data_IF_414009334633
#
_entry.id   IF_414009334633
#
_cell.length_a   1.000
_cell.length_b   1.000
_cell.length_c   1.000
_cell.angle_alpha   90.00
_cell.angle_beta   90.00
_cell.angle_gamma   90.00
#
_symmetry.space_group_name_H-M   'P 1'
#
loop_
_entity.id
_entity.type
_entity.pdbx_description
1 polymer ?
#
# COMPACT_ATOMS: atom_id res chain seq x y z
N UNK A 1 -34.68 5.91 4.11
CA UNK A 1 -33.32 6.58 4.80
C UNK A 1 -32.31 6.57 3.59
N UNK A 2 -32.20 8.20 3.35
CA UNK A 2 -31.14 8.75 1.81
C UNK A 2 -30.10 8.29 2.90
N UNK A 3 -29.33 8.48 3.83
CA UNK A 3 -28.20 8.61 4.56
C UNK A 3 -28.03 6.60 3.99
N UNK A 4 -28.76 5.98 4.53
CA UNK A 4 -28.66 4.43 4.66
C UNK A 4 -28.11 3.98 2.89
N UNK A 5 -28.94 4.63 2.48
CA UNK A 5 -28.81 4.15 1.25
C UNK A 5 -27.28 4.62 0.20
N UNK A 6 -26.84 5.73 0.89
CA UNK A 6 -25.59 6.48 0.66
C UNK A 6 -24.58 5.64 0.95
N UNK A 7 -24.79 5.43 2.23
CA UNK A 7 -23.44 4.31 2.76
C UNK A 7 -23.94 2.83 2.56
N UNK A 8 -24.94 2.37 2.26
CA UNK A 8 -24.67 0.58 2.02
C UNK A 8 -24.84 0.57 0.47
N UNK A 9 -24.91 1.63 -0.18
CA UNK A 9 -24.79 1.27 -2.03
C UNK A 9 -23.90 2.13 -2.42
N UNK A 10 -23.82 3.91 -2.39
CA UNK A 10 -22.74 4.51 -3.03
C UNK A 10 -21.12 4.77 -2.39
N UNK A 11 -21.27 4.53 -1.44
CA UNK A 11 -19.84 4.89 -0.31
C UNK A 11 -19.12 2.97 -0.91
N UNK A 12 -19.38 2.42 -0.51
CA UNK A 12 -19.30 1.15 -1.00
C UNK A 12 -18.52 0.87 -2.56
N UNK A 13 -19.44 1.19 -3.59
CA UNK A 13 -19.24 1.22 -4.79
C UNK A 13 -18.02 1.86 -5.42
N UNK A 14 -18.06 3.60 -4.88
CA UNK A 14 -17.91 4.28 -5.29
C UNK A 14 -16.32 4.61 -4.51
N UNK A 15 -16.15 4.35 -3.09
CA UNK A 15 -15.02 4.37 -2.43
C UNK A 15 -13.86 3.66 -3.25
N UNK A 16 -13.60 2.49 -3.61
CA UNK A 16 -12.86 1.38 -4.01
C UNK A 16 -12.53 2.33 -5.08
N UNK A 17 -13.23 2.51 -6.42
CA UNK A 17 -12.85 3.08 -7.63
C UNK A 17 -11.98 4.46 -7.13
N UNK A 18 -12.52 5.03 -6.19
CA UNK A 18 -11.34 6.39 -6.07
C UNK A 18 -10.32 5.83 -5.58
N UNK A 19 -9.89 5.19 -4.33
CA UNK A 19 -8.72 4.56 -4.03
C UNK A 19 -7.71 3.85 -5.15
N UNK A 20 -8.55 2.76 -5.97
CA UNK A 20 -7.40 2.65 -6.84
C UNK A 20 -7.35 3.25 -7.89
N UNK A 21 -8.39 4.25 -8.45
CA UNK A 21 -7.43 5.37 -9.29
C UNK A 21 -6.58 6.06 -8.90
N UNK A 22 -6.37 6.87 -7.45
CA UNK A 22 -5.68 7.21 -7.31
C UNK A 22 -4.11 7.06 -7.06
N UNK A 23 -4.47 5.30 -6.36
CA UNK A 23 -3.06 4.81 -6.54
C UNK A 23 -2.81 3.85 -7.88
N UNK A 24 -3.58 4.42 -9.07
CA UNK A 24 -2.86 3.45 -10.32
C UNK A 24 -1.77 3.75 -11.00
N UNK A 25 -0.89 4.55 -10.61
CA UNK A 25 0.45 5.13 -11.21
C UNK A 25 1.21 4.09 -10.46
N UNK A 26 0.58 3.11 -9.44
CA UNK A 26 1.46 2.07 -8.37
C UNK A 26 3.00 2.54 -8.07
N UNK A 27 4.04 3.00 -8.85
CA UNK A 27 5.32 3.82 -9.03
C UNK A 27 5.25 5.21 -8.74
N UNK A 28 5.95 5.91 -8.15
CA UNK A 28 6.39 7.30 -8.77
C UNK A 28 7.36 6.82 -10.18
N UNK A 29 6.67 8.04 -11.20
CA UNK A 29 7.88 8.14 -12.51
C UNK A 29 7.88 8.90 -12.92
N UNK A 30 9.66 9.39 -13.22
CA UNK A 30 9.81 10.73 -13.67
C UNK A 30 10.27 11.84 -12.25
N UNK A 31 10.81 10.96 -11.18
CA UNK A 31 10.68 12.22 -10.14
C UNK A 31 12.04 13.19 -10.32
N UNK A 32 11.85 14.36 -10.36
CA UNK A 32 12.34 15.40 -10.65
C UNK A 32 13.82 15.30 -10.18
N UNK A 33 14.85 15.34 -10.30
CA UNK A 33 15.88 15.90 -9.93
C UNK A 33 17.17 17.15 -10.32
N UNK A 34 17.42 16.88 -9.52
CA UNK A 34 18.89 18.43 -10.04
C UNK A 34 20.12 17.48 -9.63
N UNK A 35 21.08 17.64 -10.84
CA UNK A 35 22.05 17.48 -10.54
C UNK A 35 23.14 18.34 -10.69
N UNK A 36 24.11 18.23 -9.82
CA UNK A 36 25.53 19.58 -9.59
C UNK A 36 26.85 18.71 -10.13
N UNK A 37 27.37 19.09 -11.02
CA UNK A 37 28.26 18.45 -11.68
C UNK A 37 29.67 19.22 -11.64
N UNK A 38 30.38 19.22 -10.49
CA UNK A 38 31.69 20.17 -10.53
C UNK A 38 32.63 19.32 -11.39
N UNK A 39 32.82 18.24 -11.46
CA UNK A 39 33.80 17.13 -12.10
C UNK A 39 33.78 17.63 -13.49
N UNK A 40 32.73 18.20 -14.63
CA UNK A 40 32.82 18.03 -15.88
C UNK A 40 33.26 17.35 -16.48
N UNK A 41 32.74 16.22 -16.19
CA UNK A 41 33.53 14.92 -16.59
C UNK A 41 33.20 13.81 -17.74
N UNK A 42 33.56 13.01 -18.29
CA UNK A 42 32.84 12.40 -19.29
C UNK A 42 31.82 11.19 -18.21
N UNK A 43 32.69 10.60 -17.21
CA UNK A 43 31.86 9.82 -16.44
C UNK A 43 30.97 10.92 -15.37
N UNK A 44 30.86 11.62 -14.99
CA UNK A 44 29.48 12.48 -14.68
C UNK A 44 28.37 12.52 -15.38
N UNK A 45 28.92 13.12 -16.36
CA UNK A 45 27.47 12.67 -17.70
C UNK A 45 27.43 11.82 -18.24
N UNK A 46 27.82 10.68 -18.31
CA UNK A 46 27.33 9.26 -18.46
C UNK A 46 26.82 8.58 -17.34
N UNK A 47 26.63 8.87 -16.10
CA UNK A 47 26.14 8.42 -14.88
C UNK A 47 24.72 9.49 -15.02
N UNK A 48 24.68 10.66 -15.45
CA UNK A 48 23.69 11.92 -15.03
C UNK A 48 22.56 11.08 -16.54
N UNK A 49 23.16 10.34 -17.71
CA UNK A 49 22.60 10.22 -18.54
C UNK A 49 22.15 9.24 -18.28
N UNK A 50 22.81 8.17 -17.67
CA UNK A 50 22.45 6.56 -17.16
C UNK A 50 20.76 6.72 -16.00
N UNK A 51 21.07 7.50 -15.13
CA UNK A 51 20.01 7.81 -14.13
C UNK A 51 19.05 8.63 -14.47
N UNK A 52 19.36 9.54 -15.95
CA UNK A 52 17.97 9.96 -16.41
C UNK A 52 17.23 9.07 -17.80
N UNK A 53 17.83 8.31 -18.00
CA UNK A 53 17.27 6.96 -18.82
C UNK A 53 16.52 5.99 -18.38
N UNK A 54 16.58 5.79 -16.36
CA UNK A 54 15.65 5.29 -15.76
C UNK A 54 14.15 5.71 -16.01
N UNK A 55 13.26 4.64 -15.89
CA UNK A 55 12.27 5.62 -15.97
C UNK A 55 11.19 6.15 -14.51
N UNK A 56 12.44 5.77 -13.60
CA UNK A 56 11.68 6.52 -12.22
C UNK A 56 12.42 7.84 -11.72
N UNK A 57 13.23 8.39 -12.36
CA UNK A 57 14.28 9.45 -12.11
C UNK A 57 13.67 10.29 -13.95
N UNK A 58 13.65 11.80 -13.37
CA UNK A 58 14.11 12.76 -14.70
C UNK A 58 14.89 13.93 -13.83
N UNK A 59 15.98 14.14 -14.66
CA UNK A 59 16.99 15.02 -14.70
C UNK A 59 16.22 16.59 -15.10
N UNK A 60 16.08 17.50 -14.25
CA UNK A 60 15.32 18.94 -14.91
C UNK A 60 16.38 19.63 -14.93
N UNK A 61 17.69 19.57 -14.12
CA UNK A 61 18.82 20.42 -14.81
C UNK A 61 19.73 20.32 -13.66
N UNK A 62 21.11 20.66 -14.54
CA UNK A 62 22.41 20.38 -14.54
C UNK A 62 22.95 21.85 -14.31
N UNK A 63 23.32 22.09 -12.96
CA UNK A 63 24.21 23.33 -12.28
C UNK A 63 25.08 22.89 -11.87
N UNK A 64 26.77 23.72 -11.77
CA UNK A 64 27.64 23.77 -10.98
C UNK A 64 27.64 24.28 -9.90
N UNK A 65 26.43 24.93 -9.13
CA UNK A 65 26.67 25.60 -8.08
C UNK A 65 25.04 24.71 -7.02
N UNK A 66 25.80 24.31 -5.89
CA UNK A 66 24.83 23.52 -4.66
C UNK A 66 23.76 24.95 -4.06
N UNK A 67 23.79 26.25 -4.51
CA UNK A 67 23.00 26.56 -3.76
C UNK A 67 21.81 26.69 -4.63
N UNK A 68 22.45 27.08 -6.08
CA UNK A 68 21.07 27.06 -7.13
C UNK A 68 20.43 25.57 -6.95
N UNK A 69 20.76 24.62 -6.35
CA UNK A 69 20.04 23.39 -6.61
C UNK A 69 19.33 23.29 -5.16
N UNK A 70 19.38 23.73 -4.33
CA UNK A 70 19.16 24.23 -3.06
C UNK A 70 17.55 24.71 -3.51
N UNK A 71 17.63 25.93 -3.78
CA UNK A 71 16.62 26.94 -4.14
C UNK A 71 15.83 26.07 -5.12
N UNK A 72 16.46 25.06 -5.97
CA UNK A 72 15.09 24.68 -6.89
C UNK A 72 14.58 23.24 -5.79
N UNK A 73 15.13 23.15 -4.72
CA UNK A 73 14.35 22.12 -3.77
C UNK A 73 13.52 22.56 -2.62
N UNK A 74 13.83 24.06 -2.45
CA UNK A 74 12.96 24.96 -1.40
C UNK A 74 11.49 25.31 -2.50
N UNK A 75 11.80 25.58 -3.85
CA UNK A 75 10.70 25.71 -4.88
C UNK A 75 9.81 24.66 -5.37
N UNK A 76 9.96 23.72 -4.69
CA UNK A 76 9.48 22.11 -4.97
C UNK A 76 9.79 22.03 -6.58
N UNK A 77 10.61 22.78 -7.14
CA UNK A 77 10.66 22.09 -8.77
C UNK A 77 11.72 20.62 -9.12
N UNK A 78 12.08 20.78 -7.86
CA UNK A 78 13.14 19.45 -7.91
C UNK A 78 12.95 18.78 -6.40
N UNK A 79 12.94 17.49 -6.22
CA UNK A 79 12.89 17.01 -5.03
C UNK A 79 14.46 15.66 -4.76
N UNK A 80 15.26 15.78 -4.96
CA UNK A 80 16.34 15.28 -5.14
C UNK A 80 17.86 16.34 -5.80
N UNK A 81 19.27 16.20 -5.24
CA UNK A 81 20.40 16.38 -5.80
C UNK A 81 21.38 15.18 -5.78
N UNK A 82 21.98 15.17 -6.89
CA UNK A 82 22.81 13.85 -7.27
C UNK A 82 24.03 15.30 -7.62
N UNK A 83 25.11 14.98 -6.82
CA UNK A 83 26.43 15.87 -6.17
C UNK A 83 28.01 15.02 -7.13
N UNK A 84 27.90 15.73 -8.11
CA UNK A 84 30.19 14.87 -8.49
C UNK A 84 30.78 16.12 -8.23
N UNK A 85 31.58 15.44 -6.86
CA UNK A 85 33.05 16.36 -6.65
C UNK A 85 34.04 16.68 -7.98
N UNK A 86 34.41 17.56 -7.62
CA UNK A 86 35.74 17.77 -8.50
C UNK A 86 36.53 16.77 -8.68
N UNK A 87 36.94 16.24 -7.76
CA UNK A 87 37.57 15.33 -7.75
C UNK A 87 37.39 13.38 -8.71
N UNK A 88 36.18 13.77 -9.05
CA UNK A 88 35.70 12.36 -9.16
C UNK A 88 35.96 11.57 -10.19
N UNK A 89 36.03 11.60 -11.06
CA UNK A 89 36.54 11.72 -12.17
C UNK A 89 37.98 11.08 -12.12
N UNK A 90 39.00 11.82 -11.49
CA UNK A 90 40.69 11.61 -11.15
C UNK A 90 40.95 10.80 -9.90
N UNK A 91 39.93 10.70 -9.24
CA UNK A 91 40.16 10.09 -8.34
C UNK A 91 39.73 8.26 -8.97
N UNK A 92 38.43 8.07 -9.63
CA UNK A 92 38.54 6.82 -10.58
C UNK A 92 39.49 6.56 -11.11
N UNK A 93 39.65 7.45 -12.61
CA UNK A 93 41.01 6.58 -12.92
C UNK A 93 42.48 6.71 -12.35
N UNK A 94 42.66 7.07 -11.12
CA UNK A 94 43.53 6.52 -10.65
C UNK A 94 43.52 5.49 -9.49
N UNK A 95 42.46 4.63 -9.66
CA UNK A 95 41.92 3.64 -9.00
C UNK A 95 41.62 3.80 -7.33
N UNK A 96 41.40 5.28 -7.25
CA UNK A 96 40.83 5.55 -6.00
C UNK A 96 39.21 5.29 -5.83
N UNK A 97 39.14 4.66 -4.89
CA UNK A 97 37.29 5.22 -4.17
C UNK A 97 36.63 6.32 -4.58
N UNK A 98 35.51 6.87 -5.07
CA UNK A 98 35.27 8.33 -4.87
C UNK A 98 33.27 7.82 -4.20
N UNK A 99 32.52 9.10 -3.78
CA UNK A 99 32.11 8.98 -3.29
C UNK A 99 30.65 10.03 -4.65
N UNK A 100 29.57 9.65 -4.40
CA UNK A 100 29.04 10.36 -5.23
C UNK A 100 27.66 10.71 -4.40
N UNK A 101 27.57 11.96 -3.25
CA UNK A 101 26.52 12.07 -2.77
C UNK A 101 25.39 12.38 -3.45
N UNK A 102 23.95 11.92 -2.52
CA UNK A 102 22.93 11.81 -3.06
C UNK A 102 21.94 12.66 -1.84
N UNK A 103 21.75 13.84 -2.26
CA UNK A 103 20.35 14.39 -1.24
C UNK A 103 19.26 14.36 -1.61
N UNK A 104 18.09 13.91 -0.65
CA UNK A 104 16.90 13.68 -1.75
C UNK A 104 15.90 14.55 0.06
N UNK A 105 15.09 15.19 -0.06
CA UNK A 105 13.66 15.54 0.26
C UNK A 105 12.63 14.41 0.66
N UNK A 106 13.48 13.95 2.17
CA UNK A 106 12.96 13.00 2.70
C UNK A 106 11.05 12.91 3.43
N UNK A 107 10.44 13.93 2.85
CA UNK A 107 8.84 14.22 3.02
C UNK A 107 8.02 13.56 2.09
N UNK A 108 8.87 13.10 1.06
CA UNK A 108 7.99 11.80 0.12
C UNK A 108 9.29 10.72 0.64
N UNK A 109 9.03 10.01 0.67
CA UNK A 109 9.43 8.46 1.15
C UNK A 109 9.90 7.60 -0.43
N UNK A 110 8.36 8.18 -1.10
CA UNK A 110 8.64 7.19 -2.29
C UNK A 110 9.73 7.69 -3.81
N UNK A 111 9.87 9.24 -3.40
CA UNK A 111 11.28 9.94 -3.84
C UNK A 111 12.08 9.68 -4.05
N UNK A 112 12.22 9.82 -2.53
CA UNK A 112 13.76 9.19 -2.16
C UNK A 112 14.00 8.03 -2.49
N UNK A 113 13.25 6.51 -2.26
CA UNK A 113 12.83 5.38 -3.00
C UNK A 113 13.72 5.27 -4.36
N UNK A 114 13.04 5.99 -5.06
CA UNK A 114 12.84 6.04 -6.70
C UNK A 114 14.69 6.80 -7.08
N UNK A 115 15.16 8.15 -6.29
CA UNK A 115 16.76 8.42 -6.31
C UNK A 115 17.77 7.22 -6.06
N UNK A 116 17.37 6.29 -5.00
CA UNK A 116 17.98 5.86 -4.46
C UNK A 116 18.27 4.43 -5.00
N UNK A 117 17.41 3.85 -6.00
CA UNK A 117 17.45 2.68 -6.70
C UNK A 117 18.43 2.95 -8.03
N UNK A 118 17.69 4.34 -8.13
CA UNK A 118 18.18 4.71 -10.29
C UNK A 118 19.47 4.93 -9.38
N UNK A 119 19.93 5.32 -8.79
CA UNK A 119 21.56 5.79 -8.42
C UNK A 119 22.24 4.85 -8.19
N UNK A 120 21.97 3.93 -7.41
CA UNK A 120 22.79 2.51 -7.13
C UNK A 120 22.57 1.70 -8.16
N UNK A 121 21.50 1.18 -9.10
CA UNK A 121 21.62 0.88 -9.71
C UNK A 121 22.57 1.33 -11.05
N UNK A 122 22.76 2.42 -11.57
CA UNK A 122 23.68 3.47 -12.50
C UNK A 122 25.52 2.82 -11.40
N UNK A 123 25.08 3.18 -10.09
CA UNK A 123 26.56 3.09 -9.93
C UNK A 123 27.29 1.93 -9.63
N UNK A 124 26.48 0.84 -9.92
CA UNK A 124 26.76 -0.35 -9.50
C UNK A 124 26.91 -0.82 -10.73
N UNK A 125 26.42 -0.68 -11.87
CA UNK A 125 26.88 -0.54 -13.59
C UNK A 125 28.48 -0.21 -13.65
N UNK A 126 28.23 0.95 -13.62
CA UNK A 126 29.20 2.20 -14.16
C UNK A 126 30.49 1.26 -13.34
N UNK A 127 30.53 1.17 -12.13
CA UNK A 127 31.30 0.56 -11.55
C UNK A 127 32.24 -1.20 -11.64
N UNK A 128 30.98 -1.63 -12.39
CA UNK A 128 31.52 -2.91 -13.10
C UNK A 128 32.24 -2.32 -14.17
N UNK A 129 31.66 -1.50 -15.19
CA UNK A 129 32.03 -1.53 -16.29
C UNK A 129 33.57 -0.88 -16.40
N UNK A 130 33.81 0.22 -15.12
CA UNK A 130 35.22 0.62 -15.11
C UNK A 130 36.36 -0.38 -14.66
N UNK A 131 35.77 -1.43 -13.42
CA UNK A 131 36.25 -2.62 -12.59
C UNK A 131 37.15 -3.62 -14.11
N UNK A 132 35.77 -3.58 -15.39
CA UNK A 132 36.27 -4.57 -16.55
C UNK A 132 37.14 -3.45 -17.34
N UNK A 133 37.38 -3.09 -17.33
CA UNK A 133 38.44 -1.89 -18.33
C UNK A 133 39.59 -1.69 -17.89
N UNK A 134 39.99 -1.82 -16.43
CA UNK A 134 41.07 -1.90 -15.84
C UNK A 134 41.38 -3.07 -15.44
N UNK A 135 40.98 -4.16 -15.99
CA UNK A 135 41.81 -5.27 -15.97
C UNK A 135 41.90 -6.14 -16.95
N UNK A 136 42.64 -5.98 -17.70
CA UNK A 136 43.29 -6.58 -19.14
C UNK A 136 43.73 -7.52 -19.01
N UNK A 137 43.19 -8.89 -19.73
CA UNK A 137 43.38 -10.03 -20.10
C UNK A 137 43.16 -10.99 -19.63
N UNK A 138 42.19 -11.18 -18.73
CA UNK A 138 41.52 -12.20 -18.65
C UNK A 138 39.86 -12.35 -19.91
N UNK A 139 39.77 -13.87 -19.41
CA UNK A 139 38.58 -13.99 -20.36
C UNK A 139 37.23 -13.42 -19.93
N UNK A 140 36.81 -13.02 -20.75
CA UNK A 140 34.88 -12.22 -20.32
C UNK A 140 34.59 -12.47 -19.46
N UNK A 141 34.51 -14.23 -18.95
CA UNK A 141 33.67 -14.70 -17.86
C UNK A 141 34.51 -14.64 -16.83
N UNK A 142 35.91 -14.77 -16.82
CA UNK A 142 36.69 -14.71 -15.45
C UNK A 142 36.64 -13.07 -14.96
N UNK A 143 36.67 -11.80 -15.80
CA UNK A 143 36.69 -10.68 -15.49
C UNK A 143 35.14 -10.39 -14.94
N UNK A 144 34.12 -11.08 -14.89
CA UNK A 144 32.68 -11.19 -14.39
C UNK A 144 32.85 -11.72 -13.27
N UNK A 145 33.33 -13.00 -13.15
CA UNK A 145 33.74 -13.53 -12.00
C UNK A 145 34.43 -12.70 -10.99
N UNK A 146 35.45 -11.89 -11.15
CA UNK A 146 36.51 -11.26 -10.58
C UNK A 146 36.05 -9.94 -10.01
N UNK A 147 35.12 -9.61 -10.94
CA UNK A 147 34.27 -8.07 -10.65
C UNK A 147 33.21 -8.12 -9.83
N UNK A 148 32.14 -9.24 -9.77
CA UNK A 148 31.26 -9.91 -9.01
C UNK A 148 30.96 -10.91 -8.77
N UNK A 149 32.25 -11.42 -7.59
CA UNK A 149 31.84 -13.22 -7.16
C UNK A 149 30.83 -13.35 -6.56
N UNK A 150 30.33 -12.57 -6.02
CA UNK A 150 29.08 -12.64 -5.92
C UNK A 150 27.84 -12.03 -6.46
N UNK A 151 27.28 -12.81 -7.52
CA UNK A 151 26.15 -12.47 -8.44
C UNK A 151 24.74 -12.15 -7.42
N UNK A 152 24.12 -11.00 -6.65
CA UNK A 152 22.57 -11.18 -6.10
C UNK A 152 21.85 -11.08 -7.39
N UNK A 153 20.65 -12.01 -7.14
CA UNK A 153 19.55 -11.43 -8.06
C UNK A 153 18.12 -11.35 -7.27
N UNK A 154 17.84 -9.60 -7.67
CA UNK A 154 16.44 -9.47 -7.26
C UNK A 154 15.65 -10.35 -7.46
N UNK A 155 14.66 -10.93 -6.69
CA UNK A 155 13.32 -11.59 -6.97
C UNK A 155 12.29 -11.16 -6.54
N UNK A 156 11.73 -10.41 -6.87
CA UNK A 156 10.11 -9.70 -6.44
C UNK A 156 9.36 -10.84 -6.74
N UNK A 157 8.92 -11.29 -4.98
CA UNK A 157 7.84 -12.22 -4.88
C UNK A 157 6.56 -11.50 -4.59
N UNK A 158 5.28 -11.97 -4.54
CA UNK A 158 4.21 -11.98 -4.70
C UNK A 158 3.62 -10.11 -5.29
N UNK A 159 4.56 -9.03 -5.20
CA UNK A 159 4.19 -7.81 -5.62
C UNK A 159 5.21 -7.43 -6.78
N UNK A 160 5.73 -7.68 -7.72
CA UNK A 160 6.09 -7.90 -8.48
C UNK A 160 6.67 -6.12 -9.20
N UNK A 161 6.00 -5.36 -9.51
CA UNK A 161 5.96 -3.77 -9.73
C UNK A 161 6.32 -3.62 -8.87
N UNK A 162 6.37 -3.54 -7.41
CA UNK A 162 7.26 -2.80 -6.01
C UNK A 162 6.17 -1.73 -5.99
N UNK A 163 4.06 -2.28 -6.34
CA UNK A 163 3.59 -0.77 -6.57
C UNK A 163 3.17 -0.65 -5.03
N UNK A 164 2.80 0.72 -4.65
CA UNK A 164 2.14 1.06 -3.72
C UNK A 164 0.61 1.00 -3.60
N UNK A 165 -0.12 0.80 -4.54
CA UNK A 165 -1.50 0.42 -5.09
C UNK A 165 -1.37 -1.09 -4.25
N UNK A 166 -0.89 -2.30 -5.27
CA UNK A 166 -0.59 -3.40 -4.80
C UNK A 166 -0.59 -3.52 -3.64
N UNK A 167 0.41 -3.12 -2.45
CA UNK A 167 0.20 -3.52 -0.78
C UNK A 167 -0.76 -2.66 -0.31
N UNK A 168 -1.19 -1.59 -0.67
CA UNK A 168 -2.60 -0.83 0.26
C UNK A 168 -3.70 -0.92 0.10
N UNK A 169 -3.91 -1.32 -1.51
CA UNK A 169 -5.48 -1.33 -1.73
C UNK A 169 -6.46 -2.35 -1.07
N UNK A 170 -5.77 -4.04 -1.25
CA UNK A 170 -6.28 -4.59 -0.85
C UNK A 170 -6.77 -4.69 0.82
N UNK A 171 -5.80 -3.87 1.28
CA UNK A 171 -6.32 -3.63 2.95
C UNK A 171 -7.46 -2.68 3.71
N UNK A 172 -7.57 -1.93 2.51
CA UNK A 172 -8.43 -0.59 1.79
C UNK A 172 -9.68 -1.27 1.46
N UNK A 173 -9.68 -2.26 1.01
CA UNK A 173 -10.88 -2.62 0.39
C UNK A 173 -11.96 -3.38 1.31
N UNK A 174 -10.80 -4.37 2.61
CA UNK A 174 -11.46 -5.23 3.26
C UNK A 174 -11.95 -4.57 4.77
N UNK A 175 -11.27 -3.39 5.01
CA UNK A 175 -12.22 -1.97 5.77
C UNK A 175 -12.94 -1.40 5.38
N UNK A 176 -13.11 -0.82 3.99
CA UNK A 176 -14.04 -0.46 3.85
C UNK A 176 -15.76 -1.66 3.68
N UNK A 177 -15.29 -2.43 3.59
CA UNK A 177 -17.07 -3.30 3.78
C UNK A 177 -17.41 -3.38 5.07
N UNK A 178 -16.23 -3.46 6.15
CA UNK A 178 -16.28 -3.33 7.72
C UNK A 178 -17.06 -1.90 8.24
N UNK A 179 -16.14 -0.89 7.44
CA UNK A 179 -16.30 0.08 7.93
C UNK A 179 -18.07 0.76 7.73
N UNK A 180 -18.74 0.78 6.50
CA UNK A 180 -19.81 0.63 5.81
C UNK A 180 -20.84 0.14 6.14
N UNK A 181 -20.73 -1.40 6.86
CA UNK A 181 -21.63 -2.17 7.65
C UNK A 181 -21.57 -1.20 8.80
N UNK A 182 -20.61 -0.80 9.57
CA UNK A 182 -20.60 0.34 10.96
C UNK A 182 -21.19 1.39 10.57
N UNK A 183 -21.16 1.68 9.32
CA UNK A 183 -22.56 3.08 9.28
C UNK A 183 -23.57 2.64 8.90
N UNK A 184 -23.59 1.99 7.99
CA UNK A 184 -25.10 1.60 7.17
C UNK A 184 -26.04 1.13 8.74
N UNK A 185 -25.66 0.18 9.26
CA UNK A 185 -26.13 -1.02 10.51
C UNK A 185 -26.55 0.13 11.52
N UNK A 186 -25.47 1.33 12.07
CA UNK A 186 -25.57 1.92 13.24
C UNK A 186 -26.32 3.13 12.79
N UNK A 187 -26.51 3.99 11.53
CA UNK A 187 -27.49 4.94 11.31
C UNK A 187 -29.10 4.15 11.04
N UNK A 188 -28.65 3.11 11.01
CA UNK A 188 -30.28 2.12 11.29
C UNK A 188 -30.77 2.06 12.49
N UNK A 189 -29.50 2.11 13.20
CA UNK A 189 -30.21 1.25 14.69
C UNK A 189 -30.35 2.81 15.43
N UNK A 190 -29.45 4.19 15.11
CA UNK A 190 -29.96 5.76 15.54
C UNK A 190 -30.92 5.90 15.11
N UNK A 191 -31.57 6.08 14.39
CA UNK A 191 -32.73 6.30 13.49
C UNK A 191 -34.08 5.59 14.18
N UNK A 192 -33.81 4.40 14.29
CA UNK A 192 -34.72 3.65 15.04
C UNK A 192 -35.08 3.86 16.45
N UNK A 193 -33.68 4.57 17.13
CA UNK A 193 -33.97 4.81 18.37
C UNK A 193 -34.48 6.25 18.73
N UNK A 194 -34.07 7.19 17.52
CA UNK A 194 -34.48 8.84 17.58
C UNK A 194 -35.95 8.98 17.33
N UNK A 195 -37.15 7.90 16.56
CA UNK A 195 -38.15 7.62 16.32
C UNK A 195 -38.82 7.13 17.13
N UNK A 196 -38.04 6.44 18.43
CA UNK A 196 -39.25 5.33 19.26
C UNK A 196 -39.27 4.39 18.76
N UNK A 197 -38.77 3.71 17.58
CA UNK A 197 -39.58 2.45 17.13
C UNK A 197 -38.49 1.50 17.26
N UNK A 198 -37.89 0.98 18.06
CA UNK A 198 -36.92 0.39 19.11
C UNK A 198 -37.96 -0.62 19.45
N UNK A 199 -38.84 -0.50 20.18
CA UNK A 199 -40.00 -1.23 20.60
C UNK A 199 -41.19 -1.63 19.79
N UNK A 200 -40.91 -1.21 18.31
CA UNK A 200 -41.79 -1.98 17.39
C UNK A 200 -41.50 -3.65 17.61
N UNK A 201 -40.46 -3.88 17.27
CA UNK A 201 -39.91 -5.90 17.42
C UNK A 201 -39.79 -6.16 18.90
N UNK A 202 -40.39 -5.69 20.08
CA UNK A 202 -40.72 -6.38 21.02
C UNK A 202 -41.71 -7.32 21.39
N UNK A 203 -43.04 -7.39 20.58
CA UNK A 203 -43.95 -8.91 20.89
C UNK A 203 -43.02 -9.86 20.24
N UNK A 204 -42.29 -9.34 19.03
CA UNK A 204 -41.67 -10.81 17.89
C UNK A 204 -40.68 -11.35 19.06
N UNK A 205 -40.04 -10.65 19.74
CA UNK A 205 -38.81 -10.66 20.91
C UNK A 205 -39.20 -11.51 21.72
N UNK A 206 -40.56 -11.16 22.77
CA UNK A 206 -41.08 -12.26 23.81
C UNK A 206 -41.25 -13.37 23.19
N UNK A 207 -41.38 -14.14 22.01
CA UNK A 207 -42.19 -15.07 22.01
C UNK A 207 -40.67 -16.15 21.17
N UNK A 208 -40.15 -17.63 21.60
CA UNK A 208 -39.71 -18.21 21.20
C UNK A 208 -38.48 -17.90 20.91
N UNK A 209 -37.29 -17.76 21.71
CA UNK A 209 -36.36 -16.89 21.20
C UNK A 209 -36.24 -15.98 20.03
N UNK A 210 -37.39 -15.05 20.30
CA UNK A 210 -37.97 -14.40 19.04
C UNK A 210 -36.41 -13.32 18.76
N UNK A 211 -35.64 -12.93 19.84
CA UNK A 211 -34.57 -12.04 19.99
C UNK A 211 -33.10 -13.09 18.34
N UNK A 212 -32.88 -13.97 19.23
CA UNK A 212 -32.19 -14.32 17.83
C UNK A 212 -33.12 -14.43 16.66
N UNK A 213 -33.88 -14.82 16.36
CA UNK A 213 -35.03 -14.58 15.26
C UNK A 213 -34.99 -13.07 14.45
N UNK A 214 -35.19 -12.25 15.50
CA UNK A 214 -34.75 -10.70 14.70
C UNK A 214 -33.30 -10.93 14.46
N UNK A 215 -32.00 -11.58 15.39
CA UNK A 215 -30.92 -10.95 14.65
C UNK A 215 -30.26 -11.75 13.59
N UNK A 216 -30.38 -12.93 13.65
CA UNK A 216 -30.41 -13.79 12.46
C UNK A 216 -30.75 -13.09 11.15
N UNK A 217 -32.45 -12.70 11.56
CA UNK A 217 -32.91 -12.11 9.84
C UNK A 217 -32.44 -10.93 9.82
N UNK A 218 -31.89 -10.13 10.27
CA UNK A 218 -31.54 -8.51 10.04
C UNK A 218 -30.12 -8.98 9.57
N UNK A 219 -29.24 -9.86 9.91
CA UNK A 219 -28.00 -10.01 9.83
C UNK A 219 -28.06 -11.06 8.25
N UNK A 220 -29.17 -11.77 8.03
CA UNK A 220 -29.35 -12.58 6.79
C UNK A 220 -29.47 -11.54 4.99
N UNK A 221 -30.57 -10.57 6.08
CA UNK A 221 -30.32 -9.00 4.80
C UNK A 221 -29.16 -8.40 4.43
N UNK A 222 -28.55 -8.28 5.68
CA UNK A 222 -27.12 -7.37 5.44
C UNK A 222 -26.07 -8.48 4.53
N UNK A 223 -25.92 -9.94 4.70
CA UNK A 223 -25.31 -10.59 4.31
C UNK A 223 -25.80 -10.59 2.32
N UNK A 224 -26.99 -10.34 2.29
CA UNK A 224 -27.36 -10.61 0.95
C UNK A 224 -27.00 -9.57 0.00
N UNK A 225 -27.24 -8.16 0.85
CA UNK A 225 -26.79 -7.36 0.78
C UNK A 225 -25.07 -6.87 -0.06
N UNK A 226 -24.33 -7.08 0.98
CA UNK A 226 -23.02 -7.23 1.12
C UNK A 226 -22.50 -8.52 0.66
N UNK A 227 -23.11 -9.20 -0.18
CA UNK A 227 -22.22 -10.35 -1.06
C UNK A 227 -22.22 -9.72 -2.08
N UNK A 228 -23.23 -8.78 -2.63
CA UNK A 228 -22.78 -8.07 -4.17
C UNK A 228 -21.79 -7.13 -4.01
N UNK A 229 -22.03 -6.21 -2.78
CA UNK A 229 -20.93 -5.41 -2.46
C UNK A 229 -19.42 -6.47 -2.50
N UNK A 230 -19.67 -7.41 -1.68
CA UNK A 230 -17.98 -8.17 -2.06
C UNK A 230 -17.73 -8.37 -3.33
N UNK A 231 -18.36 -9.07 -4.45
CA UNK A 231 -17.84 -9.29 -5.21
C UNK A 231 -18.02 -8.17 -6.19
N UNK A 232 -18.03 -6.72 -5.67
CA UNK A 232 -18.04 -6.12 -6.60
C UNK A 232 -16.44 -5.35 -6.02
N UNK A 233 -16.40 -4.95 -4.73
CA UNK A 233 -14.86 -4.30 -4.22
C UNK A 233 -14.02 -5.43 -4.19
N UNK A 234 -13.97 -6.78 -4.17
CA UNK A 234 -13.20 -8.18 -4.70
C UNK A 234 -12.53 -8.55 -5.50
N UNK A 235 -14.13 -8.68 -6.49
CA UNK A 235 -13.72 -9.48 -7.90
C UNK A 235 -13.80 -8.60 -9.00
N UNK A 236 -14.33 -7.40 -8.98
CA UNK A 236 -14.59 -6.24 -10.22
C UNK A 236 -13.45 -5.34 -9.92
N UNK A 237 -13.03 -4.49 -8.99
CA UNK A 237 -12.41 -3.12 -8.81
C UNK A 237 -11.08 -3.70 -9.37
N UNK A 238 -10.66 -4.81 -8.88
CA UNK A 238 -9.22 -5.64 -8.64
C UNK A 238 -8.82 -5.64 -10.47
N UNK A 239 -9.76 -6.71 -10.77
CA UNK A 239 -9.43 -6.68 -11.99
C UNK A 239 -9.52 -5.63 -12.76
N UNK A 240 -10.01 -4.37 -13.06
CA UNK A 240 -10.71 -3.02 -13.21
C UNK A 240 -9.35 -2.35 -13.32
N UNK A 241 -8.24 -2.39 -12.16
CA UNK A 241 -7.17 -1.56 -12.19
C UNK A 241 -6.28 -2.55 -12.53
N UNK A 242 -6.43 -4.05 -12.70
CA UNK A 242 -5.30 -4.76 -13.24
C UNK A 242 -4.20 -5.07 -11.86
N UNK A 243 -4.90 -5.08 -10.78
CA UNK A 243 -4.01 -5.30 -9.39
C UNK A 243 -4.21 -6.93 -9.11
N UNK A 244 -2.75 -7.04 -8.53
CA UNK A 244 -2.54 -8.69 -8.82
C UNK A 244 -3.32 -9.34 -7.60
N UNK A 245 -4.00 -10.34 -7.92
CA UNK A 245 -4.86 -11.48 -7.08
C UNK A 245 -4.33 -12.74 -7.95
N UNK A 246 -3.80 -13.21 -6.63
CA UNK A 246 -3.11 -14.62 -6.95
C UNK A 246 -3.96 -15.91 -5.97
N UNK A 247 -4.48 -15.20 -5.29
CA UNK A 247 -5.75 -16.48 -4.25
C UNK A 247 -6.80 -17.22 -5.10
N UNK A 248 -7.22 -17.98 -4.85
CA UNK A 248 -7.93 -19.01 -5.57
C UNK A 248 -9.33 -18.46 -5.29
N UNK A 249 -10.58 -18.34 -6.31
CA UNK A 249 -11.62 -17.48 -5.79
C UNK A 249 -12.61 -18.32 -4.73
N UNK A 250 -12.37 -19.64 -4.55
CA UNK A 250 -12.93 -20.45 -3.98
C UNK A 250 -12.45 -20.01 -2.04
N UNK A 251 -11.47 -20.02 -2.00
CA UNK A 251 -10.40 -19.83 -0.93
C UNK A 251 -10.91 -18.02 -0.45
N UNK A 252 -10.97 -17.07 -1.30
CA UNK A 252 -11.51 -16.16 -1.13
C UNK A 252 -12.70 -15.90 -0.40
N UNK A 253 -13.60 -16.62 -1.06
CA UNK A 253 -15.38 -16.71 -0.55
C UNK A 253 -15.31 -17.26 0.66
N UNK A 254 -14.94 -18.62 0.91
CA UNK A 254 -14.79 -19.23 2.09
C UNK A 254 -14.50 -17.99 3.20
N UNK A 255 -13.03 -17.62 3.20
CA UNK A 255 -12.86 -16.48 4.47
C UNK A 255 -13.69 -15.25 3.75
N UNK A 256 -14.02 -15.17 2.62
CA UNK A 256 -15.06 -13.73 2.86
C UNK A 256 -16.44 -14.16 3.85
N UNK A 257 -17.26 -15.05 4.34
CA UNK A 257 -18.29 -15.32 4.64
C UNK A 257 -17.99 -14.87 5.71
N UNK A 258 -17.20 -15.83 6.50
CA UNK A 258 -16.62 -15.89 8.32
C UNK A 258 -16.80 -14.21 8.88
N UNK A 259 -15.63 -13.69 7.98
CA UNK A 259 -15.58 -11.89 7.96
C UNK A 259 -17.01 -11.18 8.32
N UNK A 260 -17.50 -11.65 6.66
CA UNK A 260 -19.05 -10.71 6.41
C UNK A 260 -19.82 -11.25 8.16
N UNK A 261 -20.15 -12.39 8.22
CA UNK A 261 -20.40 -12.51 9.89
C UNK A 261 -20.28 -11.92 11.03
N UNK A 262 -18.91 -11.87 11.16
CA UNK A 262 -17.83 -11.02 12.15
C UNK A 262 -18.52 -9.78 12.10
N UNK A 263 -18.35 -9.11 10.87
CA UNK A 263 -18.59 -7.74 10.65
C UNK A 263 -19.99 -7.25 10.48
N UNK A 264 -21.31 -8.35 10.43
CA UNK A 264 -22.63 -7.73 10.58
C UNK A 264 -22.58 -7.75 11.89
N UNK A 265 -21.95 -9.13 12.97
CA UNK A 265 -22.29 -9.13 14.35
C UNK A 265 -21.53 -7.88 15.18
N UNK A 266 -20.64 -7.20 14.79
CA UNK A 266 -19.47 -6.14 15.08
C UNK A 266 -20.78 -5.25 15.08
N UNK A 267 -21.22 -4.82 14.06
CA UNK A 267 -21.74 -3.79 13.64
C UNK A 267 -23.46 -3.41 14.25
N UNK A 268 -23.80 -4.47 14.51
CA UNK A 268 -25.13 -4.80 15.18
C UNK A 268 -25.16 -4.39 16.81
N UNK A 269 -23.66 -5.26 17.00
CA UNK A 269 -23.38 -4.74 18.46
C UNK A 269 -23.46 -3.21 18.72
N UNK A 270 -22.45 -2.60 18.17
CA UNK A 270 -22.06 -1.25 18.37
C UNK A 270 -23.56 -0.55 17.99
N UNK A 271 -24.41 -0.62 16.91
CA UNK A 271 -25.43 0.17 16.49
C UNK A 271 -26.68 0.24 17.95
N UNK A 272 -26.21 -1.36 18.99
CA UNK A 272 -26.80 -1.73 20.25
C UNK A 272 -26.45 -0.15 21.25
N UNK A 273 -25.16 0.94 21.40
CA UNK A 273 -24.90 1.87 21.80
C UNK A 273 -24.94 2.91 20.98
N UNK A 274 -25.69 3.16 19.66
CA UNK A 274 -25.71 4.70 19.35
C UNK A 274 -26.73 4.91 19.14
N UNK A 275 -27.09 6.26 19.94
CA UNK A 275 -28.49 6.80 20.15
C UNK A 275 -29.27 7.55 18.81
N UNK A 276 -28.03 8.17 18.52
CA UNK A 276 -28.91 8.95 17.67
C UNK A 276 -28.01 8.09 16.21
N UNK A 277 -28.39 9.20 14.49
CA UNK A 277 -28.09 8.83 13.54
C UNK A 277 -27.03 9.00 13.32
N UNK A 278 -26.20 10.01 13.82
CA UNK A 278 -24.77 11.02 13.40
C UNK A 278 -23.67 10.32 14.40
N UNK A 279 -24.14 9.31 15.41
CA UNK A 279 -23.09 8.98 16.18
C UNK A 279 -22.13 8.15 15.23
N UNK A 280 -22.61 6.88 14.56
CA UNK A 280 -22.12 6.29 13.72
C UNK A 280 -21.18 6.92 12.51
N UNK A 281 -21.41 8.02 12.23
CA UNK A 281 -20.33 8.79 11.61
C UNK A 281 -18.63 9.08 12.25
N UNK A 282 -19.22 9.73 13.68
CA UNK A 282 -17.86 9.49 14.69
C UNK A 282 -17.37 8.53 14.67
N UNK A 283 -18.11 7.72 15.10
CA UNK A 283 -17.03 5.81 14.92
C UNK A 283 -16.47 6.02 13.78
N UNK A 284 -17.03 5.71 12.69
CA UNK A 284 -16.42 5.76 11.45
C UNK A 284 -15.06 6.73 11.23
N UNK A 285 -15.14 8.25 11.54
CA UNK A 285 -13.94 9.09 11.11
C UNK A 285 -12.96 8.76 12.51
N UNK A 286 -12.69 8.44 13.71
CA UNK A 286 -11.93 8.38 14.38
C UNK A 286 -11.61 6.70 14.42
N UNK A 287 -12.40 5.86 13.83
CA UNK A 287 -11.59 4.35 13.53
C UNK A 287 -11.32 4.11 12.38
N UNK A 288 -11.50 4.88 11.55
CA UNK A 288 -11.31 4.62 10.20
C UNK A 288 -9.38 4.13 9.98
N UNK A 289 -8.91 5.62 10.51
CA UNK A 289 -7.35 5.64 10.72
C UNK A 289 -6.55 5.07 11.26
N UNK A 290 -7.18 5.07 12.28
CA UNK A 290 -6.20 4.20 13.82
C UNK A 290 -6.37 2.44 12.83
N UNK A 291 -7.42 2.01 12.81
CA UNK A 291 -7.87 0.38 12.34
C UNK A 291 -6.96 0.20 11.14
N UNK A 292 -6.59 0.87 9.97
CA UNK A 292 -5.46 1.23 9.37
C UNK A 292 -4.44 0.96 9.29
N UNK A 293 -3.93 1.59 10.62
CA UNK A 293 -2.52 1.64 11.58
C UNK A 293 -2.15 0.02 12.08
N UNK A 294 -3.45 0.07 13.01
CA UNK A 294 -3.35 -1.11 13.87
C UNK A 294 -3.38 -2.58 12.86
N UNK A 295 -3.66 -2.32 11.78
CA UNK A 295 -4.30 -3.86 11.18
C UNK A 295 -2.75 -4.18 10.44
N UNK A 296 -1.59 -3.78 10.93
CA UNK A 296 -0.08 -4.07 10.03
C UNK A 296 0.12 -3.99 9.05
N UNK A 297 -0.61 -3.00 7.92
CA UNK A 297 -0.58 -2.80 6.54
C UNK A 297 0.50 -1.58 6.68
N UNK A 298 0.29 -0.42 7.09
CA UNK A 298 0.83 0.47 7.44
C UNK A 298 1.96 0.79 7.98
N UNK A 299 2.02 -0.13 8.98
CA UNK A 299 3.62 -0.61 9.98
C UNK A 299 3.59 -1.92 10.80
N UNK A 300 4.51 -2.36 10.32
CA UNK A 300 4.89 -4.17 10.31
C UNK A 300 3.98 -4.40 11.85
N UNK A 301 3.90 -5.63 11.81
CA UNK A 301 2.92 -6.19 12.99
C UNK A 301 3.87 -6.23 14.80
N UNK A 302 5.13 -6.56 13.98
CA UNK A 302 6.06 -6.85 14.68
C UNK A 302 6.49 -5.62 15.47
N UNK A 303 5.98 -4.53 15.21
CA UNK A 303 6.82 -3.33 15.58
C UNK A 303 5.82 -2.06 15.96
N UNK A 304 4.33 -3.44 16.22
CA UNK A 304 3.24 -2.96 16.74
C UNK A 304 3.61 -2.96 18.31
N UNK A 305 3.64 -2.14 19.47
CA UNK A 305 3.28 -2.73 21.09
C UNK A 305 2.26 -3.56 21.08
N UNK A 306 2.38 -4.21 21.64
CA UNK A 306 1.29 -5.52 22.40
C UNK A 306 0.27 -5.05 22.37
N UNK A 307 -0.04 -3.90 23.22
CA UNK A 307 -0.81 -3.41 23.77
C UNK A 307 -2.28 -3.21 22.34
N UNK A 308 -1.27 -2.45 21.79
CA UNK A 308 -2.15 -2.03 20.12
C UNK A 308 -2.62 -3.23 19.35
N UNK A 309 -1.76 -3.62 19.18
CA UNK A 309 -2.01 -5.43 18.73
C UNK A 309 -3.10 -6.04 19.51
N UNK A 310 -3.41 -6.21 20.73
CA UNK A 310 -4.54 -6.90 21.44
C UNK A 310 -6.19 -5.55 20.97
N UNK A 311 -5.73 -4.62 21.28
CA UNK A 311 -6.63 -3.75 20.77
C UNK A 311 -7.42 -4.16 18.93
N UNK A 312 -6.43 -3.95 18.41
CA UNK A 312 -6.85 -4.14 16.79
C UNK A 312 -7.01 -5.81 16.06
N UNK A 313 -6.89 -6.79 17.27
CA UNK A 313 -7.60 -8.23 17.16
C UNK A 313 -9.12 -7.82 17.90
N UNK A 314 -10.10 -6.88 18.06
CA UNK A 314 -11.52 -6.28 18.71
C UNK A 314 -11.94 -6.02 17.60
N UNK A 315 -11.56 -5.82 16.73
CA UNK A 315 -12.21 -4.74 15.64
C UNK A 315 -11.83 -6.52 13.94
N UNK A 316 -12.74 -6.48 13.54
CA UNK A 316 -12.86 -8.02 12.38
C UNK A 316 -11.76 -7.25 11.35
N UNK A 317 -11.67 -6.58 10.99
CA UNK A 317 -11.32 -5.69 9.87
C UNK A 317 -9.68 -6.05 10.32
N UNK A 318 -9.17 -6.17 11.32
CA UNK A 318 -7.34 -6.15 11.92
C UNK A 318 -7.33 -7.96 10.99
N UNK A 319 -7.99 -8.71 11.75
CA UNK A 319 -7.63 -10.08 11.16
C UNK A 319 -8.01 -10.44 10.10
N UNK A 320 -9.31 -9.73 9.36
CA UNK A 320 -10.05 -9.81 7.63
C UNK A 320 -8.71 -9.30 7.05
N UNK A 321 -8.18 -8.23 7.17
CA UNK A 321 -6.78 -7.60 6.28
C UNK A 321 -5.77 -8.68 6.55
N UNK A 322 -5.37 -9.20 7.31
CA UNK A 322 -4.37 -10.05 7.83
C UNK A 322 -4.35 -11.31 6.67
N UNK A 323 -5.48 -11.99 6.96
CA UNK A 323 -6.38 -13.03 6.06
C UNK A 323 -6.08 -12.82 4.65
N UNK A 324 -6.80 -11.75 4.36
CA UNK A 324 -6.89 -11.58 3.06
C UNK A 324 -5.93 -11.38 2.42
N UNK A 325 -4.97 -10.49 2.70
CA UNK A 325 -3.55 -10.09 2.13
C UNK A 325 -2.95 -11.59 2.05
N UNK A 326 -2.52 -12.58 3.06
CA UNK A 326 -1.99 -13.75 2.50
C UNK A 326 -3.00 -14.80 1.49
N UNK A 327 -4.06 -14.61 1.84
CA UNK A 327 -4.89 -15.92 0.94
C UNK A 327 -4.53 -15.03 -0.67
N UNK A 328 -4.81 -13.60 -0.86
CA UNK A 328 -4.91 -13.39 -2.10
C UNK A 328 -3.21 -12.56 -2.70
N UNK A 329 -2.19 -12.38 -1.69
CA UNK A 329 -1.11 -11.99 -2.24
C UNK A 329 0.04 -12.95 -1.86
N UNK A 330 -0.06 -13.88 -1.08
CA UNK A 330 1.10 -15.01 -0.16
C UNK A 330 0.91 -16.33 -0.77
N UNK A 331 -0.18 -16.77 -1.63
CA UNK A 331 -0.16 -18.09 -1.87
C UNK A 331 -0.32 -18.88 0.00
N UNK A 332 -0.05 -18.50 0.98
CA UNK A 332 0.57 -19.41 2.23
C UNK A 332 -0.86 -20.58 2.10
N UNK A 333 -1.68 -20.22 1.61
CA UNK A 333 -2.65 -21.51 1.87
C UNK A 333 -2.88 -22.87 0.37
N UNK A 334 -2.11 -22.50 -0.27
CA UNK A 334 -2.19 -23.59 -1.54
C UNK A 334 -0.64 -24.34 -1.36
N UNK A 335 -0.81 -25.52 -0.71
CA UNK A 335 0.03 -26.42 -0.23
C UNK A 335 1.59 -26.34 -0.18
N UNK A 336 2.44 -27.10 1.12
CA UNK A 336 3.85 -26.24 1.07
C UNK A 336 4.34 -27.14 -0.14
N UNK A 337 4.87 -26.43 -1.13
CA UNK A 337 5.65 -26.96 -1.84
C UNK A 337 6.52 -28.42 -1.30
N UNK A 338 6.66 -29.64 -1.89
CA UNK A 338 7.37 -30.84 -1.27
C UNK A 338 8.88 -30.24 -1.45
N UNK A 339 9.54 -29.18 -1.89
CA UNK A 339 10.94 -28.90 -2.28
C UNK A 339 11.36 -27.40 -1.43
N UNK A 340 10.97 -27.28 -0.30
CA UNK A 340 11.95 -26.56 0.61
C UNK A 340 12.12 -27.02 1.86
#
# INVERSE_FOLDING_TARGET
DEGVLIFFFLVPFAYPLLYSFIYNNEVVREAKMVVVDQSDSYLSREFTRRVNATPDVRVVAVSTDMEEAKRMLDRKEAYGILYFPTEFSKNLHTGKQTTVPLYCDMSSLLFYKAFLLAATEVSLDLGKEIRMHNAPGASAKQEEITVNPIPYESVTLFNTQNGFASFLVPAILILVIQQTLVLGIGMLGGTAREKNRFHSLVPISRHFNGTLRIVLGKSLTYILIYVVVCIWVLAVVPKLFSLPQVGDPVTILLFILPYLFASIFFAMTLSGFMNTREAPMLVFVFTSVILLFISGVSWPKEAIPPFWQAIGYLFPSTPGIQGFIRINTCLLYTSPSPRD
#
